data_IF_894841420096
#
_entry.id   IF_894841420096
#
_cell.length_a   1.000
_cell.length_b   1.000
_cell.length_c   1.000
_cell.angle_alpha   90.00
_cell.angle_beta   90.00
_cell.angle_gamma   90.00
#
_symmetry.space_group_name_H-M   'P 1'
#
loop_
_entity.id
_entity.type
_entity.pdbx_description
1 polymer ?
#
# COMPACT_ATOMS: atom_id res chain seq x y z
N UNK A 1 32.68 44.97 3.01
CA UNK A 1 31.19 44.98 2.41
C UNK A 1 30.89 43.90 1.65
N UNK A 2 31.11 42.40 2.30
CA UNK A 2 30.84 41.02 1.86
C UNK A 2 29.72 40.78 1.22
N UNK A 3 29.89 40.55 0.21
CA UNK A 3 28.51 39.52 -0.69
C UNK A 3 29.31 38.35 -1.00
N UNK A 4 28.92 37.10 0.08
CA UNK A 4 29.38 35.87 -0.32
C UNK A 4 27.83 35.23 -0.59
N UNK A 5 28.02 34.85 -2.21
CA UNK A 5 27.14 34.55 -3.08
C UNK A 5 27.02 32.77 -2.56
N UNK A 6 25.80 33.19 -1.59
CA UNK A 6 25.65 31.35 -1.63
C UNK A 6 24.96 30.71 -2.97
N UNK A 7 25.68 29.93 -3.28
CA UNK A 7 25.73 28.88 -4.56
C UNK A 7 24.96 27.87 -3.38
N UNK A 8 23.77 27.47 -4.29
CA UNK A 8 23.09 26.17 -3.64
C UNK A 8 23.69 25.38 -4.76
N UNK A 9 24.46 24.69 -3.91
CA UNK A 9 25.36 23.32 -4.08
C UNK A 9 24.05 21.94 -3.77
N UNK A 10 23.79 21.64 -4.86
CA UNK A 10 22.66 20.33 -4.62
C UNK A 10 23.73 19.39 -3.28
N UNK A 11 23.05 18.78 -2.44
CA UNK A 11 23.35 18.24 -1.48
C UNK A 11 24.17 16.26 -1.64
N UNK A 12 25.09 15.76 -1.96
CA UNK A 12 24.98 15.01 -2.74
C UNK A 12 23.89 14.01 -2.25
N UNK A 13 23.45 13.58 -1.41
CA UNK A 13 22.31 13.07 -1.17
C UNK A 13 21.14 13.35 -2.40
N UNK A 14 20.90 14.35 -2.32
CA UNK A 14 19.90 15.16 -3.53
C UNK A 14 20.58 14.88 -5.26
N UNK A 15 21.53 15.45 -5.40
CA UNK A 15 22.59 14.25 -6.47
C UNK A 15 21.89 12.99 -6.67
N UNK A 16 22.74 12.44 -5.57
CA UNK A 16 21.96 11.04 -6.11
C UNK A 16 20.78 10.64 -6.12
N UNK A 17 19.85 10.99 -5.84
CA UNK A 17 18.34 10.87 -6.19
C UNK A 17 17.63 11.45 -7.60
N UNK A 18 18.36 12.51 -7.89
CA UNK A 18 18.19 12.85 -9.46
C UNK A 18 19.40 12.31 -10.29
N UNK A 19 20.15 11.38 -10.20
CA UNK A 19 20.86 10.48 -10.86
C UNK A 19 20.26 9.32 -10.85
N UNK A 20 19.36 8.19 -9.76
CA UNK A 20 18.48 7.70 -9.67
C UNK A 20 17.34 7.99 -10.90
N UNK A 21 16.51 9.13 -10.36
CA UNK A 21 15.69 9.13 -11.35
C UNK A 21 15.76 9.25 -13.00
N UNK A 22 17.06 9.96 -13.23
CA UNK A 22 17.51 10.21 -14.69
C UNK A 22 18.01 8.65 -15.44
N UNK A 23 18.89 7.72 -14.27
CA UNK A 23 18.71 6.58 -15.16
C UNK A 23 17.53 5.31 -14.98
N UNK A 24 16.56 5.92 -13.91
CA UNK A 24 15.10 5.34 -14.29
C UNK A 24 14.25 5.43 -15.37
N UNK A 25 14.57 6.96 -15.44
CA UNK A 25 13.84 7.28 -16.80
C UNK A 25 14.50 7.07 -18.30
N UNK A 26 15.63 6.81 -18.21
CA UNK A 26 16.54 6.21 -19.64
C UNK A 26 16.28 4.81 -19.34
N UNK A 27 16.38 3.85 -18.50
CA UNK A 27 16.31 2.73 -18.57
C UNK A 27 15.01 1.84 -18.76
N UNK A 28 13.78 3.02 -18.23
CA UNK A 28 12.44 2.32 -18.88
C UNK A 28 11.61 2.90 -19.58
N UNK A 29 12.56 4.45 -20.68
CA UNK A 29 12.03 5.18 -21.73
C UNK A 29 12.10 4.09 -23.12
N UNK A 30 11.56 2.87 -23.01
CA UNK A 30 11.78 1.87 -24.25
C UNK A 30 10.53 1.89 -24.61
N UNK A 31 9.81 2.59 -25.67
CA UNK A 31 8.56 2.82 -26.06
C UNK A 31 7.76 1.10 -25.82
N UNK A 32 8.10 0.28 -25.77
CA UNK A 32 7.39 -1.03 -25.90
C UNK A 32 6.76 -1.35 -24.85
N UNK A 33 7.41 -0.94 -23.47
CA UNK A 33 7.24 -1.53 -22.33
C UNK A 33 6.24 -0.28 -21.16
N UNK A 34 6.38 1.24 -21.91
CA UNK A 34 5.64 2.25 -21.47
C UNK A 34 4.31 2.20 -20.77
N UNK A 35 3.51 1.17 -21.58
CA UNK A 35 2.02 1.55 -21.51
C UNK A 35 1.24 1.13 -20.30
N UNK A 36 1.45 0.07 -19.53
CA UNK A 36 1.01 -0.05 -18.63
C UNK A 36 1.87 0.23 -16.97
N UNK A 37 3.16 0.44 -16.92
CA UNK A 37 3.44 0.39 -15.88
C UNK A 37 2.66 2.21 -15.16
N UNK A 38 2.36 2.06 -13.87
CA UNK A 38 2.10 3.52 -13.36
C UNK A 38 3.21 4.05 -12.57
N UNK A 39 3.78 4.93 -13.32
CA UNK A 39 5.47 5.34 -12.47
C UNK A 39 5.19 6.10 -11.47
N UNK A 40 5.57 6.13 -10.03
CA UNK A 40 5.59 7.19 -8.91
C UNK A 40 6.71 7.42 -8.63
N UNK A 41 7.54 8.43 -9.05
CA UNK A 41 8.91 8.70 -8.97
C UNK A 41 9.98 8.12 -9.18
N UNK A 42 10.82 7.32 -8.29
CA UNK A 42 11.65 5.79 -8.64
C UNK A 42 11.19 4.44 -8.83
N UNK A 43 9.97 4.37 -8.82
CA UNK A 43 9.32 3.18 -8.09
C UNK A 43 7.86 2.98 -9.55
N UNK A 44 8.03 2.10 -10.59
CA UNK A 44 7.21 1.45 -11.04
C UNK A 44 6.39 0.72 -10.34
N UNK A 45 5.59 0.61 -10.73
CA UNK A 45 4.36 -0.93 -10.82
C UNK A 45 3.85 -1.09 -11.92
N UNK A 46 3.29 -2.49 -12.03
CA UNK A 46 2.95 -3.00 -13.12
C UNK A 46 1.94 -4.71 -12.59
N UNK A 47 1.15 -4.96 -13.15
CA UNK A 47 0.45 -6.59 -12.89
C UNK A 47 0.61 -7.84 -14.44
N UNK A 48 1.93 -8.54 -14.16
CA UNK A 48 2.24 -9.61 -15.16
C UNK A 48 1.27 -10.89 -14.54
N UNK A 49 1.35 -11.74 -16.19
CA UNK A 49 1.33 -13.06 -16.02
C UNK A 49 2.31 -13.38 -16.11
N UNK A 50 2.70 -14.44 -15.47
CA UNK A 50 3.73 -15.36 -16.08
C UNK A 50 3.80 -16.86 -16.48
N UNK A 51 4.20 -17.33 -17.31
CA UNK A 51 4.04 -19.22 -17.79
C UNK A 51 4.80 -19.93 -16.32
N UNK A 52 4.66 -20.98 -15.68
CA UNK A 52 5.24 -21.45 -15.00
C UNK A 52 6.10 -22.64 -15.93
N UNK A 53 7.06 -23.19 -14.96
CA UNK A 53 7.52 -24.26 -15.50
C UNK A 53 6.58 -25.44 -15.65
N UNK A 54 5.54 -25.06 -15.04
CA UNK A 54 4.41 -26.44 -15.07
C UNK A 54 3.54 -26.18 -16.16
N UNK A 55 3.94 -25.16 -16.75
CA UNK A 55 2.82 -24.36 -17.81
C UNK A 55 1.85 -23.61 -17.55
N UNK A 56 1.55 -23.92 -16.10
CA UNK A 56 0.23 -22.64 -15.61
C UNK A 56 0.65 -21.33 -15.93
N UNK A 57 -0.32 -20.85 -15.73
CA UNK A 57 -0.03 -19.08 -15.75
C UNK A 57 -0.53 -18.86 -14.24
N UNK A 58 0.38 -17.64 -14.15
CA UNK A 58 0.46 -17.07 -12.17
C UNK A 58 0.18 -15.15 -12.57
N UNK A 59 -0.55 -14.53 -11.64
CA UNK A 59 -0.52 -13.28 -12.01
C UNK A 59 -0.06 -13.01 -10.82
N UNK A 60 1.01 -11.86 -10.92
CA UNK A 60 1.49 -10.79 -10.02
C UNK A 60 1.55 -9.66 -10.29
N UNK A 61 1.41 -9.11 -8.62
CA UNK A 61 2.15 -7.60 -8.92
C UNK A 61 3.24 -7.61 -8.55
N UNK A 62 4.08 -6.37 -9.70
CA UNK A 62 5.22 -6.00 -9.75
C UNK A 62 5.61 -4.87 -9.25
N UNK A 63 6.77 -4.46 -8.43
CA UNK A 63 7.42 -3.29 -8.19
C UNK A 63 8.93 -3.24 -8.81
N UNK A 64 9.14 -1.71 -9.27
CA UNK A 64 10.12 -2.29 -9.99
C UNK A 64 11.38 -0.86 -9.37
N UNK A 65 12.32 -0.67 -9.06
CA UNK A 65 12.62 0.13 -8.95
C UNK A 65 14.24 0.20 -9.81
N UNK A 66 14.93 1.83 -9.57
CA UNK A 66 16.71 1.33 -10.35
C UNK A 66 17.16 1.37 -8.62
N UNK A 67 18.36 0.25 -8.39
CA UNK A 67 19.59 0.53 -7.37
C UNK A 67 20.41 0.77 -7.70
N UNK A 68 21.36 1.10 -6.75
CA UNK A 68 23.00 1.43 -7.03
C UNK A 68 23.86 0.75 -5.98
N UNK A 69 25.12 0.17 -7.13
CA UNK A 69 26.13 -0.60 -6.20
C UNK A 69 27.12 -0.39 -7.07
N UNK A 70 28.06 0.16 -6.54
CA UNK A 70 29.27 0.19 -6.75
C UNK A 70 29.98 1.22 -8.08
N UNK A 71 28.79 2.52 -8.05
CA UNK A 71 28.77 3.36 -8.91
C UNK A 71 27.72 3.03 -10.01
N UNK A 72 27.37 1.42 -9.90
CA UNK A 72 26.56 1.19 -11.27
C UNK A 72 24.93 1.00 -10.83
N UNK A 73 24.12 1.56 -11.64
CA UNK A 73 22.86 1.61 -11.85
C UNK A 73 22.34 0.12 -12.25
N UNK A 74 21.23 -0.27 -11.72
CA UNK A 74 20.74 -1.51 -12.25
C UNK A 74 18.98 -1.84 -12.01
N UNK A 75 18.42 -2.14 -12.73
CA UNK A 75 17.07 -2.64 -12.29
C UNK A 75 16.47 -3.62 -11.49
N UNK A 76 15.31 -3.38 -10.87
CA UNK A 76 15.56 -4.10 -9.85
C UNK A 76 14.30 -4.17 -9.69
N UNK A 77 13.74 -5.68 -9.14
CA UNK A 77 12.36 -5.62 -8.54
C UNK A 77 11.80 -6.93 -7.90
N UNK A 78 10.94 -6.33 -6.96
CA UNK A 78 9.97 -7.55 -6.19
C UNK A 78 8.87 -7.86 -6.97
N UNK A 79 8.36 -8.92 -6.58
CA UNK A 79 7.11 -9.37 -7.17
C UNK A 79 6.24 -10.11 -6.00
N UNK A 80 5.21 -9.59 -5.96
CA UNK A 80 3.86 -10.66 -4.92
C UNK A 80 3.25 -11.38 -6.07
N UNK A 81 2.96 -12.67 -5.41
CA UNK A 81 1.76 -13.60 -6.32
C UNK A 81 0.38 -13.23 -5.91
N UNK A 82 -0.16 -13.26 -6.51
CA UNK A 82 -1.65 -12.96 -6.45
C UNK A 82 -2.37 -14.27 -6.74
N UNK A 83 -2.14 -14.97 -8.10
CA UNK A 83 -3.15 -16.15 -8.33
C UNK A 83 -2.16 -16.95 -9.16
N UNK A 84 -1.89 -18.71 -8.71
CA UNK A 84 -1.13 -19.49 -9.57
C UNK A 84 -2.34 -20.32 -9.89
N UNK A 85 -1.33 -21.76 -10.76
CA UNK A 85 -1.96 -22.28 -11.45
C UNK A 85 -3.31 -22.34 -12.06
N UNK A 86 -3.57 -21.11 -12.73
CA UNK A 86 -4.34 -20.67 -13.66
C UNK A 86 -4.60 -21.03 -15.03
N UNK A 87 -5.16 -20.55 -16.01
CA UNK A 87 -5.62 -20.36 -17.67
C UNK A 87 -5.31 -19.14 -17.40
N UNK A 88 -4.86 -18.72 -18.62
CA UNK A 88 -4.30 -17.24 -19.18
C UNK A 88 -5.90 -16.59 -19.34
N UNK A 89 -6.89 -17.13 -19.87
CA UNK A 89 -7.94 -16.51 -19.66
C UNK A 89 -9.22 -15.94 -18.50
N UNK A 90 -8.38 -16.92 -17.55
CA UNK A 90 -8.75 -16.37 -15.94
C UNK A 90 -7.64 -15.34 -15.46
N UNK A 91 -7.00 -14.56 -15.77
CA UNK A 91 -5.84 -13.98 -15.36
C UNK A 91 -6.15 -12.68 -16.06
N UNK A 92 -6.41 -12.96 -17.54
CA UNK A 92 -5.96 -11.49 -18.22
C UNK A 92 -7.28 -10.81 -18.23
N UNK A 93 -8.45 -11.30 -17.64
CA UNK A 93 -9.51 -10.10 -17.50
C UNK A 93 -8.91 -9.33 -16.22
N UNK A 94 -8.29 -9.85 -15.37
CA UNK A 94 -8.19 -9.37 -13.33
C UNK A 94 -7.03 -8.52 -14.15
N UNK A 95 -5.58 -8.75 -14.61
CA UNK A 95 -4.52 -8.31 -14.95
C UNK A 95 -4.93 -7.05 -15.97
N UNK A 96 -6.19 -7.03 -17.02
CA UNK A 96 -6.64 -5.74 -17.67
C UNK A 96 -6.83 -4.61 -16.78
N UNK A 97 -8.29 -5.41 -16.18
CA UNK A 97 -8.61 -4.26 -14.86
C UNK A 97 -7.64 -3.27 -14.28
N UNK A 98 -6.98 -4.72 -13.35
CA UNK A 98 -5.79 -4.31 -12.50
C UNK A 98 -4.84 -3.14 -13.32
N UNK A 99 -4.56 -3.11 -14.72
CA UNK A 99 -3.75 -2.08 -15.04
C UNK A 99 -4.58 -0.95 -15.94
N UNK A 100 -6.33 -0.95 -15.84
CA UNK A 100 -6.79 -0.07 -16.25
C UNK A 100 -6.88 0.84 -15.14
N UNK A 101 -7.06 0.26 -13.37
CA UNK A 101 -6.93 0.78 -12.71
C UNK A 101 -5.64 1.64 -12.09
N UNK A 102 -4.67 0.90 -12.03
CA UNK A 102 -3.48 1.69 -12.64
C UNK A 102 -3.33 2.74 -13.15
N UNK A 103 -3.60 2.95 -14.70
CA UNK A 103 -3.45 3.66 -15.66
C UNK A 103 -4.82 5.31 -15.37
N UNK A 104 -5.25 4.83 -14.38
CA UNK A 104 -6.05 6.23 -13.60
C UNK A 104 -5.73 7.12 -12.75
N UNK A 105 -4.59 5.87 -12.47
CA UNK A 105 -3.96 6.67 -11.03
C UNK A 105 -4.07 6.57 -9.65
N UNK A 106 -5.73 5.19 -9.67
CA UNK A 106 -6.20 4.52 -8.28
C UNK A 106 -4.89 3.40 -7.63
N UNK A 107 -3.36 3.93 -7.81
CA UNK A 107 -2.49 2.86 -7.41
C UNK A 107 -2.88 2.16 -5.69
N UNK A 108 -3.30 3.24 -5.03
CA UNK A 108 -3.64 2.75 -3.66
C UNK A 108 -5.51 1.44 -3.45
N UNK A 109 -6.10 2.04 -4.12
CA UNK A 109 -6.82 1.18 -4.26
C UNK A 109 -6.40 -0.47 -5.19
N UNK A 110 -6.37 -0.20 -6.23
CA UNK A 110 -5.72 -1.50 -6.89
C UNK A 110 -4.79 -2.36 -6.09
N UNK A 111 -3.75 -1.84 -5.15
CA UNK A 111 -2.58 -2.39 -4.29
C UNK A 111 -3.86 -2.98 -3.61
N UNK A 112 -4.65 -2.03 -2.71
CA UNK A 112 -5.41 -2.83 -1.66
C UNK A 112 -6.34 -4.39 -2.44
N UNK A 113 -6.62 -3.94 -3.70
CA UNK A 113 -7.25 -5.08 -4.15
C UNK A 113 -6.35 -6.11 -4.45
N UNK A 114 -5.02 -6.52 -4.74
CA UNK A 114 -4.25 -7.26 -4.84
C UNK A 114 -3.62 -7.63 -3.80
N UNK A 115 -3.76 -7.03 -2.50
CA UNK A 115 -3.24 -7.15 -1.17
C UNK A 115 -4.44 -8.78 -0.95
N UNK A 116 -6.08 -7.80 -0.81
CA UNK A 116 -6.78 -9.10 -0.86
C UNK A 116 -6.89 -10.39 -1.59
N UNK A 117 -6.43 -10.41 -2.33
CA UNK A 117 -6.32 -11.34 -3.56
C UNK A 117 -5.46 -12.25 -3.42
N UNK A 118 -4.14 -11.83 -2.93
CA UNK A 118 -3.03 -12.73 -2.29
C UNK A 118 -3.33 -13.47 -0.56
N UNK A 119 -4.21 -12.36 -0.01
CA UNK A 119 -4.85 -13.08 0.82
C UNK A 119 -5.79 -14.19 1.01
N UNK A 120 -6.35 -13.98 0.05
CA UNK A 120 -7.68 -15.15 -0.16
C UNK A 120 -7.28 -16.36 -1.21
N UNK A 121 -5.92 -16.04 -1.57
CA UNK A 121 -5.25 -17.00 -2.24
C UNK A 121 -3.76 -17.63 -1.44
N UNK A 122 -3.71 -16.74 -0.47
CA UNK A 122 -3.05 -17.34 0.86
C UNK A 122 -1.25 -17.41 0.74
N UNK A 123 -1.10 -16.55 -0.55
CA UNK A 123 0.22 -16.03 -0.51
C UNK A 123 0.92 -14.65 -0.04
N UNK A 124 0.06 -14.46 0.82
CA UNK A 124 -0.01 -13.19 1.98
C UNK A 124 -0.78 -13.01 2.61
N UNK A 125 0.05 -13.58 4.12
CA UNK A 125 -0.69 -13.51 5.75
C UNK A 125 -1.53 -12.45 6.03
N UNK A 126 -2.62 -12.38 6.31
CA UNK A 126 -3.74 -11.56 6.85
C UNK A 126 -3.22 -10.78 7.77
N UNK A 127 -2.24 -11.66 8.98
CA UNK A 127 -1.87 -11.38 10.40
C UNK A 127 -0.36 -10.81 10.59
N UNK A 128 0.02 -10.94 9.11
CA UNK A 128 1.66 -10.47 9.37
C UNK A 128 1.85 -9.22 9.77
N UNK A 129 2.88 -9.22 11.02
CA UNK A 129 3.58 -8.07 11.88
C UNK A 129 3.89 -6.95 11.09
N UNK A 130 4.45 -7.00 9.70
CA UNK A 130 4.92 -6.03 8.75
C UNK A 130 3.96 -5.82 7.76
N UNK A 131 3.39 -4.49 7.69
CA UNK A 131 1.96 -4.66 6.78
C UNK A 131 2.24 -4.13 5.76
N UNK A 132 3.87 -4.18 5.19
CA UNK A 132 4.05 -3.62 3.56
C UNK A 132 3.84 -5.25 2.92
N UNK A 133 3.42 -4.50 1.65
CA UNK A 133 3.57 -5.12 0.36
C UNK A 133 4.53 -5.79 -0.44
N UNK A 134 5.15 -4.68 -0.17
CA UNK A 134 6.68 -5.18 -1.02
C UNK A 134 7.82 -4.78 0.28
N UNK A 135 8.89 -5.59 0.32
CA UNK A 135 9.37 -5.42 1.69
C UNK A 135 10.97 -4.75 1.42
N UNK A 136 10.98 -5.17 0.25
CA UNK A 136 12.15 -4.35 -0.85
C UNK A 136 12.26 -2.97 -1.34
N UNK A 137 13.21 -2.39 -2.34
CA UNK A 137 13.03 -1.10 -2.83
C UNK A 137 12.54 0.62 -2.04
N UNK A 138 12.36 1.72 -2.31
CA UNK A 138 12.02 2.48 -1.87
C UNK A 138 10.66 2.19 -1.04
N UNK A 139 10.00 2.74 0.09
CA UNK A 139 9.05 3.20 0.60
C UNK A 139 8.19 2.98 -0.29
N UNK A 140 6.94 2.44 -0.44
CA UNK A 140 5.11 2.39 -0.79
C UNK A 140 4.94 3.53 -0.75
N UNK A 141 4.15 4.54 -1.71
CA UNK A 141 3.24 5.93 -1.59
C UNK A 141 1.93 5.07 -1.00
N UNK A 142 1.23 4.38 -1.31
CA UNK A 142 -0.16 3.72 -0.94
C UNK A 142 0.32 2.96 0.21
N UNK A 143 -1.15 2.91 1.14
CA UNK A 143 -1.50 2.18 2.37
C UNK A 143 -1.99 1.24 2.51
N UNK A 144 -1.75 -0.04 2.82
CA UNK A 144 -2.25 -1.63 2.52
C UNK A 144 -3.43 -1.36 3.33
N UNK A 145 -4.31 -2.50 3.12
CA UNK A 145 -5.15 -3.04 4.12
C UNK A 145 -4.68 -3.36 5.69
N UNK A 146 -3.76 -4.10 5.32
CA UNK A 146 -2.76 -4.45 6.86
C UNK A 146 -2.32 -2.89 7.71
N UNK A 147 -2.08 -1.92 6.71
CA UNK A 147 -1.74 -0.88 7.74
C UNK A 147 -2.92 0.02 8.76
N UNK A 148 -3.96 -0.04 7.87
CA UNK A 148 -5.18 0.48 7.91
C UNK A 148 -5.76 -0.41 8.81
N UNK A 149 -5.88 -1.43 9.52
CA UNK A 149 -6.42 -2.55 10.36
C UNK A 149 -5.35 -2.39 11.37
N UNK A 150 -3.89 -1.92 11.45
CA UNK A 150 -3.05 -1.78 12.42
C UNK A 150 -3.20 -0.66 13.28
N UNK A 151 -3.31 0.58 12.28
CA UNK A 151 -3.69 1.58 12.67
C UNK A 151 -5.36 1.66 13.96
N UNK A 152 -6.30 1.13 13.08
CA UNK A 152 -7.76 0.72 13.81
C UNK A 152 -7.49 0.33 14.73
N UNK A 153 -6.75 -0.46 15.33
CA UNK A 153 -6.54 -1.08 16.30
C UNK A 153 -5.75 -0.55 17.45
N UNK A 154 -4.67 0.17 16.53
CA UNK A 154 -3.95 1.10 17.65
C UNK A 154 -4.79 2.23 18.54
N UNK A 155 -5.45 3.12 17.72
CA UNK A 155 -6.22 3.35 17.96
C UNK A 155 -7.55 3.29 18.96
N UNK A 156 -7.70 2.20 18.77
CA UNK A 156 -8.87 1.90 19.83
C UNK A 156 -8.21 1.19 21.33
N UNK A 157 -7.35 1.09 21.13
CA UNK A 157 -6.08 0.32 22.35
C UNK A 157 -5.87 1.99 22.98
N UNK A 158 -5.76 3.25 22.47
CA UNK A 158 -5.54 4.11 22.94
C UNK A 158 -6.76 5.15 23.23
N UNK A 159 -7.89 5.01 22.85
CA UNK A 159 -9.04 5.41 23.65
C UNK A 159 -8.99 5.06 24.28
N UNK A 160 -9.54 5.94 25.59
CA UNK A 160 -9.57 5.50 26.91
C UNK A 160 -11.22 4.72 26.83
N UNK A 161 -11.24 3.74 27.00
CA UNK A 161 -12.58 3.16 26.95
C UNK A 161 -13.50 4.22 28.08
N UNK A 162 -14.67 5.13 27.85
CA UNK A 162 -16.10 5.61 28.26
C UNK A 162 -16.23 4.32 29.02
N UNK A 163 -15.67 4.25 30.35
CA UNK A 163 -16.11 2.94 31.53
C UNK A 163 -17.84 3.06 30.93
N UNK A 164 -18.36 1.89 30.66
CA UNK A 164 -19.35 1.91 30.77
C UNK A 164 -20.09 2.38 31.97
N UNK A 165 -20.44 3.40 32.33
CA UNK A 165 -21.54 4.45 33.44
C UNK A 165 -22.71 3.07 33.13
N UNK A 166 -22.31 2.29 33.88
CA UNK A 166 -23.66 2.03 34.71
C UNK A 166 -24.42 2.62 34.98
N UNK A 167 -25.67 2.55 34.48
CA UNK A 167 -26.95 3.80 34.56
C UNK A 167 -26.89 3.66 36.13
N UNK A 168 -26.10 4.79 36.97
CA UNK A 168 -26.76 4.87 38.38
C UNK A 168 -27.97 4.58 38.27
N UNK A 169 -28.84 3.84 38.77
CA UNK A 169 -29.97 3.79 39.26
C UNK A 169 -30.41 4.52 39.89
N UNK A 170 -30.26 5.50 39.71
CA UNK A 170 -31.18 7.07 40.38
C UNK A 170 -32.42 6.14 41.37
N UNK A 171 -31.92 5.72 42.46
CA UNK A 171 -33.21 4.96 43.41
C UNK A 171 -34.05 6.25 43.40
N UNK A 172 -35.15 6.33 42.62
CA UNK A 172 -36.00 7.45 42.79
C UNK A 172 -36.95 8.08 43.81
N UNK A 173 -36.43 8.18 44.85
CA UNK A 173 -36.98 8.46 46.13
C UNK A 173 -38.53 8.09 46.16
N UNK A 174 -38.80 7.32 46.44
CA UNK A 174 -41.19 6.94 46.67
C UNK A 174 -41.32 7.69 47.60
N UNK A 175 -41.26 9.05 47.07
CA UNK A 175 -42.28 10.30 47.14
C UNK A 175 -43.64 10.21 46.53
N UNK A 176 -43.90 9.09 46.71
CA UNK A 176 -45.86 9.14 46.54
C UNK A 176 -46.64 9.70 47.42
N UNK A 177 -46.91 11.26 47.77
CA UNK A 177 -47.87 11.53 48.29
C UNK A 177 -48.86 10.72 49.33
N UNK A 178 -48.68 11.66 50.44
CA UNK A 178 -49.43 11.81 51.94
C UNK A 178 -51.21 12.30 50.86
N UNK A 179 -52.05 11.52 50.77
CA UNK A 179 -53.35 11.76 50.41
C UNK A 179 -53.79 12.01 51.77
N UNK A 180 -54.21 13.10 51.72
CA UNK A 180 -55.05 13.63 52.84
C UNK A 180 -56.68 13.78 52.89
N UNK A 181 -57.67 12.92 53.37
CA UNK A 181 -58.63 12.54 52.94
C UNK A 181 -59.08 13.12 54.29
N UNK A 182 -59.20 14.38 54.34
CA UNK A 182 -60.57 15.06 54.79
C UNK A 182 -62.07 14.55 54.69
N UNK A 183 -62.83 14.37 55.56
CA UNK A 183 -64.02 14.43 56.28
C UNK A 183 -65.31 14.23 55.16
#
# INVERSE_FOLDING_TARGET
MDSHFFEGGSTPHQAEDEAVRAEFARLFASEEQESLRQQVGDVAYEFTTRQEPSQAWTLYADKWWVAQADGTYFETRESLKLVEDADLSMLEPIRAEFNDLLGRGALTEVMQQAEQLAVDNRFLDPERDDPRLFQQGPPDPFTTLRELELESQRLRATSPQASPQEPALDEFDTQEIRVDFDL
#
